data_IF_397174393796
#
_entry.id   IF_397174393796
#
_cell.length_a   1.000
_cell.length_b   1.000
_cell.length_c   1.000
_cell.angle_alpha   90.00
_cell.angle_beta   90.00
_cell.angle_gamma   90.00
#
_symmetry.space_group_name_H-M   'P 1'
#
loop_
_entity.id
_entity.type
_entity.pdbx_description
1 polymer ?
#
# COMPACT_ATOMS: atom_id res chain seq x y z
N UNK A 1 19.31 -4.88 7.35
CA UNK A 1 18.73 -4.16 8.67
C UNK A 1 18.56 -5.27 9.80
N UNK A 2 17.17 -6.05 9.38
CA UNK A 2 16.53 -6.89 10.52
C UNK A 2 17.77 -7.36 10.92
N UNK A 3 19.37 -7.79 10.43
CA UNK A 3 19.89 -8.65 10.99
C UNK A 3 20.57 -7.89 12.54
N UNK A 4 21.18 -6.51 11.98
CA UNK A 4 21.78 -5.43 12.22
C UNK A 4 20.69 -5.01 13.50
N UNK A 5 19.68 -5.08 13.40
CA UNK A 5 18.68 -4.50 14.65
C UNK A 5 18.70 -5.83 15.65
N UNK A 6 18.68 -6.71 14.91
CA UNK A 6 19.02 -7.87 16.04
C UNK A 6 19.89 -8.33 17.31
N UNK A 7 21.23 -7.35 16.78
CA UNK A 7 22.61 -7.16 17.58
C UNK A 7 22.29 -6.09 18.84
N UNK A 8 20.92 -5.06 18.84
CA UNK A 8 20.38 -4.51 20.04
C UNK A 8 20.13 -5.37 21.03
N UNK A 9 20.14 -5.04 22.21
CA UNK A 9 19.80 -5.86 23.72
C UNK A 9 18.09 -5.86 23.79
N UNK A 10 18.02 -4.70 23.06
CA UNK A 10 16.45 -4.07 23.20
C UNK A 10 15.65 -4.39 21.96
N UNK A 11 16.18 -4.87 21.04
CA UNK A 11 15.33 -5.01 19.28
C UNK A 11 15.29 -6.50 19.50
N UNK A 12 14.15 -6.81 19.08
CA UNK A 12 13.95 -8.72 18.65
C UNK A 12 12.90 -8.60 17.34
N UNK A 13 13.74 -8.81 16.20
CA UNK A 13 12.73 -8.91 14.52
C UNK A 13 12.66 -10.23 14.22
N UNK A 14 11.96 -10.67 13.62
CA UNK A 14 11.12 -11.37 12.84
C UNK A 14 11.82 -11.32 11.51
N UNK A 15 12.79 -12.15 11.08
CA UNK A 15 13.34 -12.08 9.48
C UNK A 15 12.11 -12.50 8.59
N UNK A 16 11.41 -12.05 7.56
CA UNK A 16 10.96 -12.38 6.76
C UNK A 16 9.84 -12.92 6.83
N UNK A 17 9.28 -12.34 7.92
CA UNK A 17 7.81 -12.80 8.36
C UNK A 17 6.55 -11.65 8.26
N UNK A 18 5.62 -12.53 7.91
CA UNK A 18 4.58 -11.54 7.42
C UNK A 18 4.20 -10.97 9.19
N UNK A 19 3.13 -10.80 9.47
CA UNK A 19 3.38 -9.68 11.14
C UNK A 19 2.12 -10.59 11.20
N UNK A 20 1.17 -10.28 10.03
CA UNK A 20 -0.51 -11.37 10.52
C UNK A 20 0.08 -12.76 10.71
N UNK A 21 0.89 -13.60 10.12
CA UNK A 21 0.97 -15.16 10.38
C UNK A 21 1.99 -15.23 11.73
N UNK A 22 1.92 -14.10 12.08
CA UNK A 22 2.72 -13.92 14.03
C UNK A 22 1.26 -13.70 15.02
N UNK A 23 1.03 -12.65 14.71
CA UNK A 23 -0.27 -11.85 15.64
C UNK A 23 -1.35 -12.79 15.55
N UNK A 24 -2.41 -13.22 13.99
CA UNK A 24 -3.27 -14.01 14.67
C UNK A 24 -3.54 -15.01 14.73
N UNK A 25 -2.09 -16.02 14.60
CA UNK A 25 -2.34 -17.45 15.49
C UNK A 25 -2.58 -16.89 16.90
N UNK A 26 -1.81 -16.17 17.73
CA UNK A 26 -2.20 -15.93 18.75
C UNK A 26 -3.13 -15.44 19.20
N UNK A 27 -3.93 -14.83 18.64
CA UNK A 27 -5.33 -15.07 18.74
C UNK A 27 -6.34 -16.31 19.60
N UNK A 28 -5.83 -17.15 18.62
CA UNK A 28 -6.74 -18.43 18.91
C UNK A 28 -6.15 -19.07 20.40
N UNK A 29 -5.51 -18.74 21.13
CA UNK A 29 -5.23 -18.79 22.64
C UNK A 29 -6.62 -18.24 23.21
N UNK A 30 -6.78 -16.93 23.03
CA UNK A 30 -8.25 -16.29 23.62
C UNK A 30 -9.68 -17.21 23.25
N UNK A 31 -9.84 -17.82 22.43
CA UNK A 31 -10.98 -18.34 22.02
C UNK A 31 -11.99 -18.77 23.09
N UNK A 32 -11.19 -19.23 24.13
CA UNK A 32 -11.83 -19.69 25.36
C UNK A 32 -12.86 -18.19 26.23
N UNK A 33 -11.77 -17.41 26.32
CA UNK A 33 -12.55 -15.86 26.48
C UNK A 33 -13.55 -15.31 25.74
N UNK A 34 -13.24 -15.59 24.47
CA UNK A 34 -14.61 -14.87 23.50
C UNK A 34 -15.92 -16.10 23.84
N UNK A 35 -15.59 -17.12 23.91
CA UNK A 35 -16.64 -18.25 24.49
C UNK A 35 -17.21 -17.31 25.52
N UNK A 36 -16.73 -17.67 26.74
CA UNK A 36 -17.24 -16.88 28.44
C UNK A 36 -17.69 -15.64 28.24
N UNK A 37 -16.88 -14.54 27.48
CA UNK A 37 -18.07 -13.42 27.63
C UNK A 37 -19.24 -13.45 26.52
N UNK A 38 -19.27 -14.16 25.51
CA UNK A 38 -20.70 -14.67 24.71
C UNK A 38 -21.51 -14.91 25.51
N UNK A 39 -21.44 -15.35 26.37
CA UNK A 39 -22.13 -16.32 27.76
C UNK A 39 -22.52 -14.88 29.36
N UNK A 40 -21.85 -13.74 28.78
CA UNK A 40 -22.08 -12.92 29.52
C UNK A 40 -21.22 -13.30 31.10
N UNK A 41 -20.71 -14.17 31.06
CA UNK A 41 -19.79 -15.19 31.99
C UNK A 41 -18.39 -14.56 31.99
N UNK A 42 -17.74 -13.65 31.52
CA UNK A 42 -16.05 -13.62 31.37
C UNK A 42 -15.60 -13.53 32.66
N UNK A 43 -15.96 -12.58 33.53
CA UNK A 43 -15.55 -11.75 35.05
C UNK A 43 -15.25 -13.15 35.63
N UNK A 44 -16.33 -14.35 35.70
CA UNK A 44 -16.11 -15.76 37.11
C UNK A 44 -15.03 -16.12 36.54
N UNK A 45 -14.49 -16.52 35.31
CA UNK A 45 -13.27 -17.19 34.82
C UNK A 45 -11.88 -16.43 34.69
N UNK A 46 -11.99 -15.30 34.14
CA UNK A 46 -10.78 -14.49 33.76
C UNK A 46 -9.30 -15.31 35.03
N UNK A 47 -9.16 -15.47 36.48
CA UNK A 47 -8.53 -16.40 36.96
C UNK A 47 -8.12 -17.53 36.61
N UNK A 48 -9.07 -18.47 35.96
CA UNK A 48 -9.10 -19.33 35.56
C UNK A 48 -8.71 -19.83 33.97
N UNK A 49 -8.71 -18.75 33.41
CA UNK A 49 -8.31 -18.66 31.72
C UNK A 49 -7.33 -17.91 31.50
N UNK A 50 -6.92 -17.96 29.95
CA UNK A 50 -6.07 -17.27 29.94
C UNK A 50 -7.04 -15.64 29.11
N UNK A 51 -6.74 -14.73 29.22
CA UNK A 51 -7.38 -13.41 29.01
C UNK A 51 -6.20 -12.25 28.62
N UNK A 52 -6.90 -11.69 27.13
CA UNK A 52 -6.46 -11.11 26.19
C UNK A 52 -5.83 -9.69 27.40
N UNK A 53 -5.91 -8.73 28.45
CA UNK A 53 -5.75 -7.82 29.06
C UNK A 53 -4.91 -8.56 29.43
N UNK A 54 -4.65 -9.44 30.29
CA UNK A 54 -3.35 -10.09 31.49
C UNK A 54 -2.67 -10.72 30.60
N UNK A 55 -2.91 -11.26 29.33
CA UNK A 55 -1.78 -12.52 29.38
C UNK A 55 -0.97 -12.22 27.76
N UNK A 56 -1.56 -11.04 26.77
CA UNK A 56 -1.66 -11.50 25.66
C UNK A 56 -0.48 -10.71 25.15
N UNK A 57 0.28 -9.57 25.57
CA UNK A 57 1.22 -9.08 25.67
C UNK A 57 2.46 -9.69 26.25
N UNK A 58 2.32 -10.30 27.61
CA UNK A 58 3.21 -11.04 28.42
C UNK A 58 3.86 -12.72 27.34
N UNK A 59 3.09 -13.21 26.38
CA UNK A 59 2.76 -14.17 26.05
C UNK A 59 3.63 -13.89 24.55
N UNK A 60 3.66 -12.67 24.24
CA UNK A 60 4.27 -12.14 23.16
C UNK A 60 5.69 -12.40 23.25
N UNK A 61 6.15 -11.34 24.59
CA UNK A 61 7.76 -10.90 24.96
C UNK A 61 8.01 -12.12 25.17
N UNK A 62 7.49 -13.22 25.93
CA UNK A 62 7.91 -14.84 26.27
C UNK A 62 8.25 -15.64 24.79
N UNK A 63 7.55 -15.14 24.01
CA UNK A 63 8.11 -15.66 22.78
C UNK A 63 9.35 -14.85 21.96
N UNK A 64 9.35 -14.34 22.28
CA UNK A 64 10.76 -13.06 21.01
C UNK A 64 11.65 -13.45 22.08
N UNK A 65 11.67 -13.31 23.67
CA UNK A 65 12.69 -13.77 24.84
C UNK A 65 13.17 -15.13 24.54
N UNK A 66 12.45 -16.24 24.27
CA UNK A 66 12.88 -17.34 24.18
C UNK A 66 13.36 -17.54 22.70
N UNK A 67 13.10 -16.86 21.92
CA UNK A 67 13.58 -17.15 20.44
C UNK A 67 14.95 -16.18 20.19
N UNK A 68 15.13 -15.16 20.91
CA UNK A 68 16.27 -14.51 20.51
C UNK A 68 17.60 -14.51 21.56
N UNK A 69 16.84 -15.07 23.39
CA UNK A 69 17.33 -15.15 24.21
C UNK A 69 18.24 -14.07 24.67
N UNK A 70 17.13 -13.19 24.67
CA UNK A 70 17.36 -11.99 25.56
C UNK A 70 15.99 -11.00 25.85
N UNK A 71 15.74 -9.97 26.40
CA UNK A 71 14.25 -9.16 27.02
C UNK A 71 14.56 -8.28 26.20
N UNK A 72 13.52 -8.37 24.95
CA UNK A 72 13.73 -7.49 24.08
C UNK A 72 12.46 -6.10 24.54
N UNK A 73 12.43 -4.75 24.59
CA UNK A 73 11.41 -3.88 24.48
C UNK A 73 10.86 -3.55 23.74
N UNK A 74 11.51 -3.80 22.44
CA UNK A 74 10.90 -3.50 21.11
C UNK A 74 11.10 -5.06 20.40
N UNK A 75 10.03 -5.23 20.26
CA UNK A 75 9.61 -6.38 19.28
C UNK A 75 9.02 -6.81 17.78
N UNK A 76 9.35 -7.06 16.84
CA UNK A 76 8.45 -6.99 15.44
C UNK A 76 9.07 -7.63 14.49
N UNK A 77 8.53 -7.50 12.90
CA UNK A 77 8.54 -8.01 12.12
C UNK A 77 9.47 -7.76 11.05
N UNK A 78 10.41 -7.93 10.02
CA UNK A 78 10.65 -7.39 8.95
C UNK A 78 9.97 -8.13 7.70
N UNK A 79 9.24 -7.20 6.67
CA UNK A 79 8.45 -8.10 5.65
C UNK A 79 8.42 -7.30 4.74
N UNK A 80 9.45 -7.21 3.54
CA UNK A 80 9.08 -6.63 2.48
C UNK A 80 7.91 -6.40 1.41
N UNK A 81 7.42 -5.51 1.55
CA UNK A 81 6.09 -5.42 0.51
C UNK A 81 4.45 -5.16 1.44
N UNK A 82 5.10 -5.10 2.90
CA UNK A 82 3.97 -5.40 3.92
C UNK A 82 2.87 -4.02 3.65
N UNK A 83 3.28 -3.28 2.70
CA UNK A 83 1.97 -2.22 2.94
C UNK A 83 0.95 -2.63 1.46
N UNK A 84 1.31 -3.72 0.89
CA UNK A 84 0.21 -4.30 -0.02
C UNK A 84 -0.26 -5.36 0.94
N UNK A 85 -0.10 -5.76 2.01
CA UNK A 85 -0.74 -7.01 2.26
C UNK A 85 -1.78 -6.18 3.43
N UNK A 86 -2.93 -7.19 4.27
CA UNK A 86 -4.00 -6.58 5.29
C UNK A 86 -3.04 -6.31 6.51
N UNK A 87 -2.93 -5.16 6.90
CA UNK A 87 -2.39 -4.81 8.35
C UNK A 87 -3.05 -5.86 9.55
N UNK A 88 -1.71 -6.42 9.91
CA UNK A 88 -2.19 -7.32 11.25
C UNK A 88 -2.92 -6.20 12.74
N UNK A 89 -3.99 -6.99 13.38
CA UNK A 89 -4.14 -6.94 13.85
C UNK A 89 -3.70 -6.47 15.57
N UNK A 90 -2.89 -5.60 15.94
CA UNK A 90 -2.11 -5.27 16.89
C UNK A 90 -2.38 -5.70 18.39
N UNK A 91 -2.52 -5.99 18.69
CA UNK A 91 -2.99 -6.08 20.62
C UNK A 91 -3.09 -4.71 20.99
N UNK A 92 -4.22 -4.40 21.75
CA UNK A 92 -4.34 -3.10 22.69
C UNK A 92 -3.38 -2.63 23.78
N UNK A 93 -2.86 -2.02 24.19
CA UNK A 93 -1.74 -1.63 24.57
C UNK A 93 -0.18 -1.57 24.18
N UNK A 94 -0.34 -2.26 22.68
CA UNK A 94 1.43 -2.07 21.88
C UNK A 94 1.39 -0.44 21.34
N UNK A 95 2.34 -0.03 21.28
CA UNK A 95 2.57 1.16 20.34
C UNK A 95 2.99 1.08 19.18
N UNK A 96 2.85 0.55 18.23
CA UNK A 96 3.39 0.80 16.36
C UNK A 96 3.90 1.26 16.21
N UNK A 97 5.16 1.25 15.38
CA UNK A 97 5.81 1.84 15.04
C UNK A 97 6.31 1.28 13.75
N UNK A 98 6.52 1.69 12.31
CA UNK A 98 6.77 1.28 11.28
C UNK A 98 7.85 1.76 10.87
N UNK A 99 9.00 1.24 9.89
CA UNK A 99 10.31 1.85 9.55
C UNK A 99 10.40 1.32 7.55
N UNK A 100 10.13 2.15 7.27
CA UNK A 100 10.32 1.58 5.57
C UNK A 100 11.89 2.35 4.97
N UNK A 101 12.04 1.21 4.31
CA UNK A 101 13.59 1.43 3.70
C UNK A 101 13.14 1.41 2.01
N UNK A 102 13.46 2.45 1.51
CA UNK A 102 12.83 2.76 0.16
C UNK A 102 14.32 2.77 -0.65
N UNK A 103 14.61 2.69 -2.09
CA UNK A 103 15.92 2.29 -2.49
C UNK A 103 15.43 2.79 -4.18
N UNK A 104 16.67 3.31 -4.45
CA UNK A 104 16.79 3.36 -5.93
C UNK A 104 15.73 2.61 -7.06
N UNK A 105 14.89 2.91 -7.79
CA UNK A 105 14.34 2.53 -8.65
C UNK A 105 14.47 1.24 -9.53
N UNK A 106 16.03 1.41 -9.99
CA UNK A 106 16.79 0.45 -11.11
C UNK A 106 17.37 -0.25 -10.36
N UNK A 107 17.45 0.20 -9.04
CA UNK A 107 18.15 -1.41 -8.34
C UNK A 107 16.80 -2.10 -7.38
N UNK A 108 16.16 -1.69 -7.95
CA UNK A 108 14.95 -2.47 -6.80
C UNK A 108 14.56 -3.31 -7.96
N UNK A 109 14.36 -3.18 -9.26
CA UNK A 109 14.00 -3.83 -10.79
C UNK A 109 15.19 -4.46 -10.97
N UNK A 110 16.01 -4.37 -11.38
CA UNK A 110 17.34 -5.30 -11.22
C UNK A 110 16.84 -6.16 -10.31
N UNK A 111 16.59 -5.71 -8.92
CA UNK A 111 16.87 -6.96 -7.89
C UNK A 111 15.82 -7.93 -8.40
N UNK A 112 14.58 -7.70 -8.53
CA UNK A 112 13.35 -8.28 -9.19
C UNK A 112 13.21 -9.50 -10.13
N UNK A 113 13.74 -8.51 -11.13
CA UNK A 113 14.34 -8.82 -12.79
C UNK A 113 15.11 -10.05 -13.07
N UNK A 114 16.62 -9.55 -12.44
CA UNK A 114 17.53 -9.94 -12.43
C UNK A 114 17.99 -11.29 -11.34
N UNK A 115 18.10 -12.96 -12.03
CA UNK A 115 18.77 -13.06 -10.97
C UNK A 115 19.77 -13.28 -10.89
N UNK A 116 20.80 -14.20 -10.04
CA UNK A 116 22.85 -14.08 -9.52
C UNK A 116 23.01 -14.94 -10.97
N UNK A 117 22.40 -15.79 -11.89
CA UNK A 117 22.65 -16.76 -13.22
C UNK A 117 22.06 -15.76 -14.67
N UNK A 118 21.70 -14.63 -14.75
CA UNK A 118 21.08 -13.40 -15.61
C UNK A 118 19.57 -13.55 -15.85
N UNK A 119 19.10 -14.53 -15.38
CA UNK A 119 17.70 -14.88 -15.92
C UNK A 119 16.69 -14.38 -15.58
N UNK A 120 15.52 -14.01 -16.12
CA UNK A 120 14.38 -12.84 -16.06
C UNK A 120 13.60 -13.28 -14.91
N UNK A 121 13.45 -13.15 -13.78
CA UNK A 121 12.22 -14.16 -12.46
C UNK A 121 10.82 -13.68 -12.67
N UNK A 122 10.93 -11.74 -12.83
CA UNK A 122 9.36 -11.12 -13.14
C UNK A 122 10.04 -10.21 -14.78
N UNK A 123 8.51 -9.82 -14.52
CA UNK A 123 8.01 -8.14 -15.41
C UNK A 123 8.76 -7.22 -14.90
N UNK A 124 9.63 -6.53 -15.71
CA UNK A 124 10.77 -5.08 -15.15
C UNK A 124 9.23 -4.09 -14.80
N UNK A 125 8.08 -3.93 -15.79
CA UNK A 125 6.80 -2.64 -15.68
C UNK A 125 6.08 -3.73 -14.29
N UNK A 126 5.93 -4.51 -14.07
CA UNK A 126 5.55 -5.28 -12.48
C UNK A 126 6.18 -4.61 -11.30
N UNK A 127 7.60 -4.84 -11.59
CA UNK A 127 8.38 -5.27 -10.77
C UNK A 127 8.58 -3.21 -10.23
N UNK A 128 8.49 -2.44 -11.40
CA UNK A 128 8.49 -0.76 -10.78
C UNK A 128 7.36 -0.28 -10.24
N UNK A 129 5.98 -1.22 -10.87
CA UNK A 129 4.92 -0.52 -10.09
C UNK A 129 5.01 -1.29 -8.94
N UNK A 130 5.20 -2.37 -8.67
CA UNK A 130 5.40 -2.69 -7.01
C UNK A 130 6.06 -1.70 -5.99
N UNK A 131 7.20 -1.63 -6.83
CA UNK A 131 8.19 -0.52 -6.08
C UNK A 131 8.00 0.99 -5.88
N UNK A 132 6.48 1.79 -6.80
CA UNK A 132 6.20 2.61 -6.90
C UNK A 132 4.91 2.66 -5.99
N UNK A 133 4.45 1.88 -5.89
CA UNK A 133 3.45 1.96 -5.03
C UNK A 133 4.13 2.01 -3.67
N UNK A 134 5.42 0.66 -3.23
CA UNK A 134 6.04 1.34 -1.93
C UNK A 134 6.53 2.65 -1.37
N UNK A 135 6.33 3.32 -2.68
CA UNK A 135 7.12 4.68 -2.56
C UNK A 135 6.05 5.64 -2.37
N UNK A 136 4.76 5.11 -3.26
CA UNK A 136 3.49 6.07 -2.72
C UNK A 136 3.18 5.85 -1.18
N UNK A 137 3.59 4.94 -0.63
CA UNK A 137 2.92 4.46 0.86
C UNK A 137 3.74 5.54 2.03
N UNK A 138 5.12 5.66 1.19
CA UNK A 138 5.72 6.09 2.15
C UNK A 138 5.30 7.93 1.93
N UNK A 139 4.98 8.78 0.84
CA UNK A 139 4.53 9.84 0.25
C UNK A 139 3.32 9.92 1.35
N UNK A 140 2.41 8.73 1.45
CA UNK A 140 1.34 8.88 2.55
C UNK A 140 1.49 9.12 4.42
N UNK A 141 2.80 8.35 4.34
CA UNK A 141 2.63 7.58 5.48
C UNK A 141 3.76 8.52 6.12
N UNK A 142 4.92 9.74 5.41
CA UNK A 142 5.47 10.07 6.03
C UNK A 142 5.18 10.86 7.08
N UNK A 143 4.31 11.80 7.33
CA UNK A 143 3.61 13.13 8.62
C UNK A 143 3.73 12.39 9.46
N UNK A 144 3.42 10.89 10.11
CA UNK A 144 2.91 9.96 10.62
C UNK A 144 4.06 9.71 12.04
N UNK A 145 3.68 10.35 13.17
CA UNK A 145 5.13 10.10 14.23
C UNK A 145 5.32 8.69 14.66
N UNK A 146 4.52 7.71 14.30
CA UNK A 146 4.53 6.06 14.07
C UNK A 146 5.56 5.65 12.65
N UNK A 147 6.01 6.77 11.82
CA UNK A 147 6.45 6.15 10.62
C UNK A 147 7.97 6.73 10.43
N UNK A 148 8.68 6.15 10.65
CA UNK A 148 10.21 6.33 9.37
C UNK A 148 10.56 5.65 8.54
N UNK A 149 11.02 6.32 7.55
CA UNK A 149 11.57 6.41 6.22
C UNK A 149 12.95 6.62 6.15
N UNK A 150 13.38 5.78 5.35
CA UNK A 150 15.06 5.98 5.47
C UNK A 150 15.12 5.53 3.76
N UNK A 151 16.31 5.98 3.27
CA UNK A 151 16.95 5.78 2.16
C UNK A 151 17.87 4.51 1.95
N UNK A 152 17.97 3.70 1.11
CA UNK A 152 18.85 2.53 1.20
C UNK A 152 20.64 3.19 0.92
N UNK A 153 20.10 4.20 0.15
CA UNK A 153 21.41 5.03 -0.45
C UNK A 153 22.59 5.67 1.04
N UNK A 154 21.66 6.27 1.88
CA UNK A 154 22.31 7.23 3.13
C UNK A 154 23.45 5.83 3.83
N UNK A 155 22.78 4.23 3.80
CA UNK A 155 23.69 3.68 4.65
C UNK A 155 25.13 3.32 4.05
N UNK A 156 25.82 4.55 4.21
CA UNK A 156 27.21 4.68 4.24
C UNK A 156 27.99 4.67 5.51
N UNK A 157 29.08 3.52 5.52
CA UNK A 157 30.40 3.29 6.54
C UNK A 157 30.66 4.88 7.61
N UNK A 158 30.30 5.63 6.95
CA UNK A 158 30.77 7.03 7.59
C UNK A 158 29.33 7.45 8.62
N UNK A 159 27.98 7.07 8.12
CA UNK A 159 27.08 7.66 8.34
C UNK A 159 26.05 6.44 8.98
N UNK A 160 26.65 5.42 9.08
CA UNK A 160 25.46 4.34 9.59
C UNK A 160 25.48 3.97 11.14
N UNK A 161 26.31 5.08 11.56
CA UNK A 161 26.06 5.55 13.22
C UNK A 161 25.02 6.45 13.61
N UNK A 162 24.80 7.69 12.57
CA UNK A 162 24.01 8.31 12.95
C UNK A 162 22.64 7.84 12.02
N UNK A 163 22.42 6.65 11.43
CA UNK A 163 21.53 6.41 10.96
C UNK A 163 20.54 5.52 12.07
N UNK A 164 21.74 4.59 12.89
CA UNK A 164 21.51 3.62 13.86
C UNK A 164 20.87 4.87 15.06
N UNK A 165 21.25 6.20 15.09
CA UNK A 165 20.93 6.92 16.48
C UNK A 165 19.15 7.29 15.74
N UNK A 166 19.34 7.95 14.29
CA UNK A 166 18.06 8.18 13.99
C UNK A 166 16.98 6.72 14.71
N UNK A 167 17.69 5.78 13.93
CA UNK A 167 16.25 4.27 14.56
C UNK A 167 16.27 4.23 15.87
N UNK A 168 16.85 4.81 16.73
CA UNK A 168 16.94 4.51 17.79
C UNK A 168 16.30 5.25 18.77
N UNK A 169 16.39 6.74 18.37
CA UNK A 169 15.61 7.57 18.99
C UNK A 169 13.92 7.46 18.26
N UNK A 170 13.58 7.02 17.25
CA UNK A 170 12.11 6.69 16.96
C UNK A 170 11.71 5.85 17.41
N UNK A 171 12.49 4.71 17.87
CA UNK A 171 12.28 3.79 18.72
C UNK A 171 11.97 3.58 20.51
N UNK A 172 12.45 4.87 20.49
CA UNK A 172 12.49 5.49 22.12
C UNK A 172 13.66 4.68 23.00
N UNK A 173 14.61 3.90 22.36
CA UNK A 173 15.74 3.17 22.92
C UNK A 173 17.16 3.90 23.14
N UNK A 174 17.70 3.65 23.74
CA UNK A 174 19.49 3.78 23.56
C UNK A 174 20.01 2.85 22.39
N UNK A 175 20.44 3.49 21.66
CA UNK A 175 21.56 3.27 20.27
C UNK A 175 22.25 2.24 20.61
N UNK A 176 22.12 1.31 20.79
CA UNK A 176 22.92 -0.65 21.24
C UNK A 176 23.43 -1.40 20.01
N UNK A 177 23.32 -0.94 19.15
CA UNK A 177 23.52 -1.31 17.48
C UNK A 177 24.33 -0.44 16.49
N UNK A 178 25.08 -1.13 15.75
CA UNK A 178 25.36 -0.76 13.90
C UNK A 178 24.85 -1.55 13.12
N UNK A 179 24.96 -0.09 11.98
CA UNK A 179 24.11 -0.86 10.68
C UNK A 179 25.59 -1.33 9.73
N UNK A 180 26.86 -1.47 10.23
CA UNK A 180 28.34 -1.08 9.58
C UNK A 180 28.23 -2.16 8.46
N UNK A 181 27.38 -3.53 8.22
CA UNK A 181 27.10 -4.36 7.20
C UNK A 181 26.14 -4.25 6.62
N UNK A 182 25.75 -3.04 6.36
CA UNK A 182 24.49 -2.65 5.45
C UNK A 182 25.91 -1.31 4.71
N UNK A 183 26.02 -1.81 3.04
CA UNK A 183 26.54 -0.84 2.55
C UNK A 183 25.74 -0.43 1.10
N UNK A 184 25.42 0.90 1.10
CA UNK A 184 24.93 0.71 0.08
C UNK A 184 26.04 1.26 -1.80
N UNK A 185 25.90 1.16 -2.57
CA UNK A 185 26.73 1.00 -3.71
C UNK A 185 26.86 2.61 -3.58
N UNK A 186 27.97 3.50 -4.03
CA UNK A 186 27.88 4.93 -4.51
C UNK A 186 28.01 5.01 -5.76
N UNK A 187 28.31 3.63 -6.81
CA UNK A 187 28.38 3.70 -8.15
C UNK A 187 26.07 3.77 -8.64
N UNK A 188 25.87 4.55 -9.34
CA UNK A 188 24.52 4.55 -9.88
C UNK A 188 24.77 3.25 -11.17
N UNK A 189 23.03 3.01 -10.71
CA UNK A 189 22.52 1.41 -11.40
C UNK A 189 22.48 1.59 -12.20
N UNK A 190 23.15 0.38 -13.05
CA UNK A 190 23.27 0.68 -14.79
C UNK A 190 21.46 -0.16 -14.91
N UNK A 191 20.54 -0.01 -15.95
CA UNK A 191 19.66 -0.88 -15.88
C UNK A 191 19.79 -1.88 -16.92
N UNK A 192 20.15 -3.19 -15.91
CA UNK A 192 20.27 -4.37 -16.20
C UNK A 192 18.82 -5.24 -17.01
N UNK A 193 17.70 -4.67 -16.84
CA UNK A 193 16.36 -5.22 -17.63
C UNK A 193 16.22 -4.55 -19.11
N UNK A 194 16.69 -3.97 -19.57
CA UNK A 194 16.61 -3.34 -20.84
C UNK A 194 16.27 -4.43 -21.67
N UNK A 195 16.61 -5.59 -22.24
CA UNK A 195 16.48 -6.53 -22.61
C UNK A 195 15.51 -7.65 -22.22
N UNK A 196 14.72 -7.09 -21.62
CA UNK A 196 12.98 -7.54 -21.13
C UNK A 196 12.30 -7.20 -22.14
N UNK A 197 11.35 -7.50 -22.69
CA UNK A 197 10.05 -7.31 -23.48
C UNK A 197 9.42 -5.63 -22.64
N UNK A 198 9.33 -5.34 -21.42
CA UNK A 198 8.86 -4.16 -20.70
C UNK A 198 10.06 -3.53 -20.15
N UNK A 199 10.97 -3.54 -20.76
CA UNK A 199 12.54 -3.26 -20.16
C UNK A 199 12.75 -1.67 -20.44
N UNK A 200 12.77 -1.25 -22.01
CA UNK A 200 12.85 -0.26 -22.25
C UNK A 200 11.51 0.93 -21.96
N UNK A 201 10.09 0.50 -21.93
CA UNK A 201 9.19 0.93 -21.31
C UNK A 201 9.13 1.51 -19.94
N UNK A 202 9.68 0.63 -19.26
CA UNK A 202 10.00 0.71 -17.76
C UNK A 202 11.13 2.04 -17.61
N UNK A 203 11.82 1.68 -18.08
CA UNK A 203 13.17 2.56 -18.20
C UNK A 203 12.91 3.94 -18.30
N UNK A 204 11.91 4.54 -19.43
CA UNK A 204 11.31 5.66 -19.88
C UNK A 204 10.56 6.13 -18.74
N UNK A 205 9.64 4.91 -18.09
CA UNK A 205 8.95 5.74 -16.77
C UNK A 205 9.28 5.89 -15.56
N UNK A 206 10.41 5.24 -15.58
CA UNK A 206 11.63 5.67 -14.12
C UNK A 206 11.86 7.01 -14.43
N UNK A 207 12.56 7.13 -15.65
CA UNK A 207 13.70 8.64 -16.12
C UNK A 207 12.25 9.79 -16.05
N UNK A 208 11.12 9.46 -16.34
CA UNK A 208 9.80 10.24 -16.70
C UNK A 208 9.75 11.04 -15.35
N UNK A 209 9.41 9.81 -14.08
CA UNK A 209 8.84 10.04 -12.89
C UNK A 209 9.75 10.73 -12.14
N UNK A 210 11.49 10.26 -12.40
CA UNK A 210 12.42 10.54 -11.53
C UNK A 210 13.09 10.70 -11.68
N UNK A 211 14.16 11.97 -11.10
CA UNK A 211 15.60 12.05 -11.21
C UNK A 211 17.07 11.20 -10.46
N UNK A 212 16.92 10.08 -11.65
CA UNK A 212 17.84 8.85 -11.54
C UNK A 212 19.23 9.48 -10.71
N UNK A 213 19.73 11.15 -11.74
CA UNK A 213 20.95 10.92 -11.45
C UNK A 213 21.37 11.93 -9.69
N UNK A 214 20.17 12.64 -9.08
CA UNK A 214 19.86 13.27 -8.35
C UNK A 214 18.75 12.58 -7.00
N UNK A 215 18.66 11.04 -7.19
CA UNK A 215 17.98 10.54 -6.77
C UNK A 215 17.46 10.61 -5.07
N UNK A 216 18.85 10.62 -4.00
CA UNK A 216 18.38 11.38 -3.03
C UNK A 216 17.16 12.49 -2.84
N UNK A 217 18.09 13.74 -3.48
CA UNK A 217 17.23 15.22 -3.41
C UNK A 217 15.85 14.71 -3.66
N UNK A 218 16.32 14.01 -5.21
CA UNK A 218 14.43 13.77 -5.56
C UNK A 218 13.57 13.40 -4.45
N UNK A 219 14.08 11.57 -4.26
CA UNK A 219 13.35 11.22 -3.41
C UNK A 219 12.65 11.99 -2.43
N UNK A 220 13.34 13.19 -1.42
CA UNK A 220 13.08 13.26 -0.36
C UNK A 220 12.39 14.60 -0.82
N UNK A 221 12.80 15.06 -1.80
CA UNK A 221 11.47 15.98 -2.32
C UNK A 221 10.17 15.74 -2.88
N UNK A 222 10.18 15.02 -3.39
CA UNK A 222 9.09 13.90 -3.86
C UNK A 222 7.51 13.63 -2.43
N UNK A 223 8.83 12.91 -1.55
CA UNK A 223 7.75 12.11 0.05
C UNK A 223 7.63 13.74 0.70
N UNK A 224 7.83 14.45 0.78
CA UNK A 224 7.80 15.78 1.25
C UNK A 224 6.79 16.89 0.60
N UNK A 225 6.46 16.67 -0.33
CA UNK A 225 5.75 17.01 -1.28
C UNK A 225 4.30 16.45 -1.13
N UNK A 226 4.22 15.26 -0.54
CA UNK A 226 3.40 14.72 -0.07
C UNK A 226 2.24 14.70 -1.23
N UNK A 227 2.95 14.02 -2.17
CA UNK A 227 2.12 14.30 -3.49
C UNK A 227 1.96 13.19 -4.02
N UNK A 228 1.00 12.13 -4.66
CA UNK A 228 1.19 10.86 -5.24
C UNK A 228 1.70 10.45 -6.35
N UNK A 229 2.36 9.61 -6.89
CA UNK A 229 3.36 10.00 -8.31
C UNK A 229 2.77 8.18 -9.11
N UNK A 230 2.00 8.93 -9.90
CA UNK A 230 1.22 7.52 -11.17
C UNK A 230 2.20 7.62 -12.07
N UNK A 231 2.06 5.92 -12.14
CA UNK A 231 2.74 5.34 -13.92
C UNK A 231 2.27 6.10 -15.16
N UNK A 232 2.65 6.23 -15.96
CA UNK A 232 2.54 7.22 -17.20
C UNK A 232 1.52 6.63 -17.86
N UNK A 233 0.59 7.61 -18.27
CA UNK A 233 -0.74 7.30 -18.60
C UNK A 233 -0.59 7.68 -19.98
N UNK A 234 -0.54 6.69 -21.58
CA UNK A 234 -0.69 7.03 -22.67
C UNK A 234 -2.17 8.28 -22.95
N UNK A 235 -1.77 9.26 -24.18
CA UNK A 235 -3.40 9.82 -24.77
C UNK A 235 -3.76 8.80 -25.18
N UNK A 236 -5.64 8.69 -24.75
CA UNK A 236 -6.20 8.26 -24.95
C UNK A 236 -6.16 6.58 -24.47
N UNK A 237 -5.45 6.55 -23.76
CA UNK A 237 -4.98 5.19 -23.02
C UNK A 237 -6.11 4.96 -22.04
N UNK A 238 -7.18 3.98 -21.88
CA UNK A 238 -7.56 3.66 -21.10
C UNK A 238 -7.53 2.84 -19.94
N UNK A 239 -7.52 3.19 -18.25
CA UNK A 239 -7.09 2.34 -17.36
C UNK A 239 -8.42 1.16 -17.38
N UNK A 240 -7.81 -0.08 -17.89
CA UNK A 240 -8.71 -1.18 -17.97
C UNK A 240 -8.45 -2.34 -16.35
N UNK A 241 -9.84 -2.29 -15.84
CA UNK A 241 -9.76 -2.49 -14.18
C UNK A 241 -10.15 -4.23 -14.05
N UNK A 242 -10.28 -4.76 -15.68
CA UNK A 242 -10.69 -6.42 -15.30
C UNK A 242 -9.41 -6.80 -14.91
N UNK A 243 -9.49 -8.29 -14.87
CA UNK A 243 -8.24 -9.07 -14.68
C UNK A 243 -7.16 -9.30 -16.00
N UNK A 244 -7.91 -8.93 -17.04
CA UNK A 244 -6.29 -9.14 -18.16
C UNK A 244 -6.03 -7.53 -18.48
N UNK A 245 -6.64 -6.42 -17.96
CA UNK A 245 -6.07 -5.02 -17.79
C UNK A 245 -5.05 -4.04 -17.62
N UNK A 246 -4.96 -2.96 -17.64
CA UNK A 246 -3.51 -2.48 -17.14
C UNK A 246 -3.73 -1.94 -15.77
N UNK A 247 -4.87 -1.93 -15.33
CA UNK A 247 -5.68 -0.85 -13.87
C UNK A 247 -4.12 -1.02 -12.57
N UNK A 248 -3.85 -2.47 -12.82
CA UNK A 248 -2.65 -2.73 -11.44
C UNK A 248 -1.70 -1.73 -11.63
N UNK A 249 -1.44 -0.92 -11.99
CA UNK A 249 -0.26 -0.16 -12.84
C UNK A 249 -0.90 1.45 -12.27
N UNK A 250 -2.32 1.54 -12.26
CA UNK A 250 -2.68 3.07 -11.28
C UNK A 250 -3.62 2.51 -10.20
N UNK A 251 -3.97 1.67 -9.57
CA UNK A 251 -4.53 1.44 -8.62
C UNK A 251 -3.58 2.13 -7.35
N UNK A 252 -3.90 2.96 -6.33
CA UNK A 252 -2.82 3.16 -5.27
C UNK A 252 -3.86 2.00 -4.55
N UNK A 253 -5.15 2.40 -3.76
CA UNK A 253 -5.74 2.10 -3.02
C UNK A 253 -7.47 1.91 -3.43
N UNK A 254 -8.01 1.17 -2.34
CA UNK A 254 -9.55 1.08 -2.47
C UNK A 254 -10.60 0.61 -3.58
N UNK A 255 -9.42 -0.97 -3.64
CA UNK A 255 -10.12 -1.46 -4.97
C UNK A 255 -10.49 -2.98 -3.92
N UNK A 256 -10.94 -3.67 -4.51
CA UNK A 256 -10.91 -5.15 -4.56
C UNK A 256 -10.40 -6.08 -6.01
N UNK A 257 -9.99 -7.50 -5.87
CA UNK A 257 -8.88 -7.79 -6.74
C UNK A 257 -9.49 -7.42 -8.11
N UNK A 258 -9.28 -7.15 -9.11
CA UNK A 258 -10.32 -7.60 -10.20
C UNK A 258 -10.79 -8.94 -10.61
N UNK A 259 -11.55 -8.48 -11.39
CA UNK A 259 -12.82 -9.70 -11.82
C UNK A 259 -12.80 -9.64 -13.40
N UNK A 260 -13.25 -10.51 -13.75
CA UNK A 260 -13.70 -10.24 -15.80
C UNK A 260 -14.30 -8.94 -15.86
N UNK A 261 -15.37 -8.89 -15.24
CA UNK A 261 -16.26 -7.53 -15.74
C UNK A 261 -15.48 -5.96 -14.95
N UNK A 262 -14.56 -6.29 -14.30
CA UNK A 262 -13.93 -4.36 -13.67
C UNK A 262 -13.67 -5.19 -12.24
N UNK A 263 -12.87 -4.17 -11.98
CA UNK A 263 -12.90 -4.06 -9.98
C UNK A 263 -13.87 -4.06 -9.18
N UNK A 264 -14.17 -3.89 -8.11
CA UNK A 264 -15.36 -3.33 -7.69
C UNK A 264 -14.06 -2.17 -6.47
N UNK A 265 -14.59 -1.19 -5.92
CA UNK A 265 -14.44 -0.23 -5.21
C UNK A 265 -15.14 -1.18 -4.00
N UNK A 266 -13.91 -0.77 -2.88
CA UNK A 266 -13.62 -1.17 -1.22
C UNK A 266 -14.10 0.03 -0.45
N UNK A 267 -15.08 -0.15 0.36
CA UNK A 267 -15.35 1.19 1.67
C UNK A 267 -15.71 2.54 0.74
N UNK A 268 -15.17 3.64 1.47
CA UNK A 268 -16.16 4.58 0.95
C UNK A 268 -15.13 5.58 0.02
N UNK A 269 -13.64 5.25 0.03
CA UNK A 269 -13.07 5.79 -0.86
C UNK A 269 -11.76 4.57 -1.82
N UNK A 270 -11.86 5.25 -3.41
CA UNK A 270 -10.93 4.28 -3.82
C UNK A 270 -10.31 5.12 -4.71
N UNK A 271 -8.79 5.10 -5.23
CA UNK A 271 -7.77 6.06 -5.13
C UNK A 271 -6.91 5.05 -6.87
N UNK A 272 -6.82 6.22 -7.30
CA UNK A 272 -5.97 5.33 -9.15
C UNK A 272 -5.20 6.79 -9.15
N UNK A 273 -3.55 6.61 -9.40
CA UNK A 273 -3.03 7.40 -10.00
C UNK A 273 -2.28 7.38 -10.98
N UNK A 274 -1.70 8.34 -11.63
CA UNK A 274 -1.51 8.21 -13.07
C UNK A 274 -0.51 9.59 -13.80
N UNK A 275 0.23 9.66 -14.16
CA UNK A 275 1.13 10.85 -15.08
C UNK A 275 0.82 10.86 -16.14
N UNK A 276 -0.25 11.68 -16.63
CA UNK A 276 -0.32 11.87 -18.09
C UNK A 276 0.71 12.37 -19.12
N UNK A 277 0.76 11.71 -20.21
CA UNK A 277 1.95 12.07 -20.93
C UNK A 277 2.20 13.35 -21.83
N UNK A 278 1.18 13.87 -21.77
CA UNK A 278 0.43 14.79 -22.28
C UNK A 278 -0.07 16.22 -21.37
N UNK A 279 0.66 16.87 -20.70
CA UNK A 279 -0.44 18.00 -19.89
C UNK A 279 -1.30 18.44 -21.00
N UNK A 280 -2.88 18.64 -19.81
CA UNK A 280 -3.93 18.61 -20.17
C UNK A 280 -4.36 20.28 -20.07
N UNK A 281 -5.14 20.73 -20.54
CA UNK A 281 -5.40 22.46 -20.38
C UNK A 281 -6.89 22.45 -21.33
N UNK A 282 -8.33 22.99 -20.89
CA UNK A 282 -9.27 23.00 -21.88
C UNK A 282 -10.38 21.84 -20.98
N UNK A 283 -11.19 21.88 -21.78
CA UNK A 283 -11.77 21.02 -21.65
C UNK A 283 -11.60 19.51 -21.08
N UNK A 284 -12.11 18.77 -20.19
CA UNK A 284 -11.85 17.32 -20.22
C UNK A 284 -13.12 16.37 -19.67
N UNK A 285 -13.27 15.64 -20.37
CA UNK A 285 -14.11 13.97 -20.45
C UNK A 285 -13.45 13.29 -19.59
N UNK A 286 -13.83 12.85 -18.12
CA UNK A 286 -13.43 11.54 -17.26
C UNK A 286 -14.43 10.42 -17.15
N UNK A 287 -14.58 9.71 -17.74
CA UNK A 287 -15.55 8.52 -18.64
C UNK A 287 -15.32 7.35 -17.45
N UNK A 288 -16.19 7.31 -16.83
CA UNK A 288 -16.44 5.42 -16.24
C UNK A 288 -17.25 4.79 -16.94
N UNK A 289 -16.44 3.55 -16.97
CA UNK A 289 -17.49 2.30 -17.45
C UNK A 289 -17.90 1.60 -16.45
N UNK A 290 -18.98 1.64 -15.96
CA UNK A 290 -19.59 0.90 -14.83
C UNK A 290 -20.42 -0.14 -15.17
N UNK A 291 -20.11 -1.26 -14.93
CA UNK A 291 -20.46 -2.51 -15.18
C UNK A 291 -21.57 -3.00 -13.76
N UNK A 292 -21.23 -2.60 -12.87
CA UNK A 292 -22.51 -3.21 -11.40
C UNK A 292 -22.30 -2.03 -10.64
N UNK A 293 -23.46 -2.13 -9.83
CA UNK A 293 -23.56 -1.13 -8.60
C UNK A 293 -24.59 -1.62 -7.74
N UNK A 294 -24.51 -1.83 -6.71
CA UNK A 294 -25.98 -2.43 -5.62
C UNK A 294 -26.77 -1.29 -5.51
N UNK A 295 -28.31 -1.76 -5.93
CA UNK A 295 -29.46 -1.18 -5.55
C UNK A 295 -30.13 -1.96 -4.13
N UNK A 296 -30.68 -0.87 -3.00
CA UNK A 296 -31.01 -1.40 -1.88
C UNK A 296 -32.53 -0.87 -1.61
N UNK A 297 -33.52 -1.25 -1.48
CA UNK A 297 -34.53 -0.70 -1.36
C UNK A 297 -34.77 0.44 -2.70
N UNK A 298 -34.99 0.38 -3.68
CA UNK A 298 -34.70 1.29 -4.52
C UNK A 298 -33.96 2.78 -4.26
N UNK A 299 -33.05 2.62 -3.54
CA UNK A 299 -31.59 3.59 -3.21
C UNK A 299 -30.46 2.87 -4.06
N UNK A 300 -29.94 3.51 -5.11
CA UNK A 300 -28.67 3.39 -6.27
C UNK A 300 -27.17 3.49 -5.02
N UNK A 301 -26.19 3.51 -5.62
CA UNK A 301 -25.16 3.85 -5.35
C UNK A 301 -24.55 5.46 -5.59
N UNK A 302 -24.03 6.18 -4.55
CA UNK A 302 -23.99 7.99 -4.63
C UNK A 302 -22.54 7.71 -4.66
N UNK A 303 -21.99 8.64 -5.89
CA UNK A 303 -20.34 8.57 -5.06
C UNK A 303 -19.92 10.20 -6.14
N UNK A 304 -19.10 10.42 -5.62
CA UNK A 304 -18.43 11.90 -6.70
C UNK A 304 -16.82 11.43 -6.44
N UNK A 305 -16.62 12.18 -7.78
CA UNK A 305 -15.24 12.00 -8.17
C UNK A 305 -14.40 13.32 -7.81
N UNK A 306 -13.37 13.59 -7.74
CA UNK A 306 -12.31 14.14 -7.68
C UNK A 306 -10.79 13.85 -8.55
N UNK A 307 -10.24 15.02 -9.36
CA UNK A 307 -9.11 14.99 -9.61
C UNK A 307 -8.07 16.04 -8.48
N UNK A 308 -7.83 15.27 -8.07
CA UNK A 308 -6.63 15.71 -6.93
C UNK A 308 -7.54 16.02 -5.71
N UNK A 309 -7.86 17.42 -5.67
CA UNK A 309 -8.66 17.79 -4.55
C UNK A 309 -10.10 18.58 -4.71
N UNK A 310 -9.83 18.94 -6.64
CA UNK A 310 -11.41 19.89 -7.29
C UNK A 310 -12.00 18.44 -7.37
N UNK A 311 -13.44 18.65 -6.64
CA UNK A 311 -14.51 17.57 -7.01
C UNK A 311 -14.87 18.23 -8.68
N UNK A 312 -14.76 16.98 -9.49
CA UNK A 312 -15.48 17.05 -11.11
C UNK A 312 -16.77 16.67 -11.61
N UNK A 313 -17.25 16.12 -10.31
CA UNK A 313 -18.78 15.93 -10.61
C UNK A 313 -19.31 15.08 -9.21
N UNK A 314 -20.32 14.55 -9.37
CA UNK A 314 -21.48 13.76 -8.72
C UNK A 314 -22.62 13.30 -9.07
N UNK A 315 -22.65 11.95 -8.66
CA UNK A 315 -24.02 11.43 -8.98
C UNK A 315 -24.39 9.99 -8.31
N UNK A 316 -25.62 9.39 -8.76
CA UNK A 316 -25.78 8.33 -8.25
C UNK A 316 -26.61 7.32 -9.13
N UNK A 317 -26.23 6.35 -9.06
CA UNK A 317 -26.44 4.88 -10.46
C UNK A 317 -27.36 3.66 -9.84
N UNK A 318 -28.93 3.50 -10.09
CA UNK A 318 -29.63 2.46 -9.79
C UNK A 318 -28.90 1.84 -10.67
N UNK A 319 -28.47 0.99 -10.46
CA UNK A 319 -28.51 -0.15 -11.76
C UNK A 319 -29.34 -1.68 -11.29
N UNK A 320 -29.62 -1.95 -11.86
CA UNK A 320 -31.05 -3.08 -11.25
C UNK A 320 -30.24 -4.64 -12.01
N UNK A 321 -31.03 -5.53 -11.39
CA UNK A 321 -30.51 -7.09 -11.51
C UNK A 321 -30.59 -7.34 -12.74
N UNK A 322 -30.68 -7.00 -13.65
CA UNK A 322 -31.12 -7.42 -15.38
C UNK A 322 -30.47 -6.48 -16.40
N UNK A 323 -29.45 -5.39 -15.80
CA UNK A 323 -28.50 -4.73 -16.66
C UNK A 323 -27.38 -5.18 -16.55
N UNK A 324 -27.01 -5.93 -17.08
CA UNK A 324 -25.38 -6.74 -18.16
C UNK A 324 -25.15 -6.11 -19.06
N UNK A 325 -25.23 -4.52 -19.16
CA UNK A 325 -24.66 -3.66 -20.24
C UNK A 325 -23.94 -2.52 -19.14
N UNK A 326 -22.88 -2.21 -20.08
CA UNK A 326 -22.18 -0.77 -20.31
C UNK A 326 -22.70 0.15 -19.96
N UNK A 327 -22.63 0.70 -18.46
CA UNK A 327 -23.04 1.82 -18.48
C UNK A 327 -21.86 2.89 -18.27
N UNK A 328 -22.10 4.08 -18.93
CA UNK A 328 -20.78 5.24 -19.23
C UNK A 328 -21.44 5.94 -18.31
N UNK A 329 -20.57 6.52 -17.30
CA UNK A 329 -20.78 7.54 -17.02
C UNK A 329 -19.62 8.65 -17.09
N UNK A 330 -19.94 9.84 -17.34
CA UNK A 330 -19.22 11.07 -18.22
C UNK A 330 -19.51 12.33 -17.45
N UNK A 331 -18.13 12.80 -16.75
CA UNK A 331 -18.14 14.15 -15.69
C UNK A 331 -17.13 15.10 -17.37
N UNK A 332 -18.11 16.03 -17.62
CA UNK A 332 -17.80 17.23 -18.35
C UNK A 332 -17.08 18.59 -17.46
N UNK A 333 -16.02 18.48 -17.66
CA UNK A 333 -15.75 19.43 -16.45
C UNK A 333 -14.44 20.77 -18.03
N UNK A 334 -15.71 21.65 -18.35
CA UNK A 334 -14.85 22.49 -19.05
C UNK A 334 -13.49 22.93 -19.04
N UNK A 335 -13.04 23.57 -17.92
CA UNK A 335 -11.68 24.21 -17.59
C UNK A 335 -11.26 23.10 -16.79
N UNK A 336 -10.56 22.62 -17.19
CA UNK A 336 -9.46 21.70 -16.80
C UNK A 336 -8.13 21.97 -16.34
N UNK A 337 -7.57 22.23 -15.61
CA UNK A 337 -6.07 22.64 -15.79
C UNK A 337 -5.40 21.81 -14.86
N UNK A 338 -4.71 21.02 -15.65
CA UNK A 338 -3.53 19.88 -14.64
C UNK A 338 -2.47 20.75 -13.94
N UNK A 339 -2.59 20.79 -12.29
CA UNK A 339 -1.90 21.59 -11.50
C UNK A 339 -0.63 20.50 -11.25
N UNK A 340 -0.69 19.35 -11.41
CA UNK A 340 0.98 18.48 -10.77
C UNK A 340 0.92 17.35 -12.31
N UNK A 341 2.42 17.21 -11.92
CA UNK A 341 2.69 16.15 -13.09
C UNK A 341 1.80 14.67 -13.07
N UNK A 342 1.52 14.26 -11.66
CA UNK A 342 0.81 13.01 -11.08
C UNK A 342 -0.07 13.81 -11.05
N UNK A 343 -1.19 12.90 -10.86
CA UNK A 343 -2.76 13.14 -10.69
C UNK A 343 -3.30 11.86 -10.31
N UNK A 344 -3.94 12.42 -8.70
CA UNK A 344 -4.68 11.45 -8.21
C UNK A 344 -6.57 11.61 -8.58
N UNK A 345 -7.17 10.45 -9.23
CA UNK A 345 -8.20 10.54 -9.17
C UNK A 345 -9.06 9.60 -7.99
N UNK A 346 -9.40 10.36 -7.11
CA UNK A 346 -10.57 9.58 -6.16
C UNK A 346 -11.70 9.55 -6.24
N UNK A 347 -12.26 8.33 -6.20
CA UNK A 347 -13.76 7.92 -6.06
C UNK A 347 -14.17 7.83 -4.70
N UNK A 348 -15.27 8.81 -4.34
CA UNK A 348 -15.59 8.69 -3.07
C UNK A 348 -17.04 8.47 -3.19
N UNK A 349 -17.02 7.01 -2.42
CA UNK A 349 -18.69 6.20 -2.32
C UNK A 349 -19.29 6.48 -1.10
N UNK A 350 -20.21 7.03 -1.28
CA UNK A 350 -21.28 7.81 -0.41
C UNK A 350 -22.27 6.61 0.98
N UNK A 351 -22.08 5.89 0.49
CA UNK A 351 -23.19 4.44 0.67
C UNK A 351 -22.86 3.08 0.19
N UNK A 352 -20.87 2.50 0.77
CA UNK A 352 -20.34 1.39 0.43
C UNK A 352 -21.54 0.31 0.98
N UNK A 353 -21.94 -1.01 0.66
CA UNK A 353 -22.73 -1.88 0.86
C UNK A 353 -21.93 -3.10 1.39
N UNK A 354 -21.98 -3.49 2.83
CA UNK A 354 -21.73 -5.22 2.78
C UNK A 354 -22.88 -6.38 2.57
N UNK A 355 -23.39 -7.18 1.42
CA UNK A 355 -23.95 -7.75 1.26
C UNK A 355 -24.27 -8.89 2.02
N UNK A 356 -24.08 -9.13 2.87
CA UNK A 356 -23.75 -10.12 3.58
C UNK A 356 -24.43 -9.80 5.03
N UNK A 357 -24.15 -8.62 5.70
CA UNK A 357 -24.82 -7.59 6.49
C UNK A 357 -25.80 -7.49 6.26
N UNK A 358 -26.37 -7.45 4.76
CA UNK A 358 -27.90 -7.00 4.33
C UNK A 358 -28.70 -8.38 3.96
N UNK A 359 -28.46 -9.31 4.47
CA UNK A 359 -28.76 -10.58 3.93
C UNK A 359 -29.00 -10.99 2.71
N UNK A 360 -28.56 -10.21 1.81
CA UNK A 360 -28.45 -10.82 -0.01
C UNK A 360 -27.87 -11.60 -0.25
N UNK A 361 -26.46 -12.04 0.60
CA UNK A 361 -25.50 -12.87 -0.04
C UNK A 361 -25.21 -13.34 1.13
N UNK A 362 -23.76 -14.71 0.38
CA UNK A 362 -22.80 -14.53 1.61
C UNK A 362 -21.54 -13.86 1.31
N UNK A 363 -21.20 -12.97 0.35
CA UNK A 363 -20.28 -11.77 -0.24
C UNK A 363 -20.19 -10.86 0.99
N UNK A 364 -19.09 -11.04 1.82
CA UNK A 364 -18.64 -9.97 2.92
C UNK A 364 -17.56 -9.04 2.34
N UNK A 365 -17.75 -8.53 1.99
CA UNK A 365 -17.13 -6.83 0.97
C UNK A 365 -18.46 -6.22 1.01
N UNK A 366 -17.16 -4.78 1.48
CA UNK A 366 -17.89 -3.66 1.18
C UNK A 366 -17.79 -3.03 0.36
N UNK A 367 -18.75 -2.98 -0.44
CA UNK A 367 -18.61 -2.68 -2.11
C UNK A 367 -19.27 -1.28 -2.73
N UNK A 368 -18.81 -0.55 -3.49
CA UNK A 368 -19.22 0.31 -3.88
C UNK A 368 -19.23 -0.10 -5.33
N UNK A 369 -18.92 0.54 -6.38
CA UNK A 369 -18.98 0.71 -7.55
C UNK A 369 -17.77 -0.67 -8.24
N UNK A 370 -18.54 -1.14 -9.47
CA UNK A 370 -18.06 -2.18 -9.85
C UNK A 370 -17.21 -1.06 -11.49
N UNK A 371 -16.28 -1.19 -11.74
CA UNK A 371 -15.92 -0.04 -12.55
C UNK A 371 -14.85 -1.29 -13.41
N UNK A 372 -15.71 -1.12 -15.02
CA UNK A 372 -14.47 -2.05 -15.78
C UNK A 372 -13.65 -1.01 -16.43
N UNK A 373 -13.75 0.22 -16.68
CA UNK A 373 -12.86 0.62 -17.14
C UNK A 373 -12.95 2.52 -16.85
N UNK A 374 -11.61 3.48 -16.99
CA UNK A 374 -11.81 4.57 -16.91
C UNK A 374 -10.58 5.53 -17.94
N UNK A 375 -11.49 6.29 -18.44
CA UNK A 375 -10.82 7.21 -19.94
C UNK A 375 -10.86 8.65 -19.36
N UNK A 376 -9.39 9.01 -19.82
CA UNK A 376 -9.76 10.55 -20.00
C UNK A 376 -9.63 11.15 -21.39
N UNK A 377 -10.11 12.11 -21.90
CA UNK A 377 -10.38 12.88 -23.24
C UNK A 377 -10.42 13.88 -23.11
N UNK A 378 -9.55 14.67 -23.80
CA UNK A 378 -9.17 16.19 -23.92
C UNK A 378 -9.89 17.28 -24.76
#
# INVERSE_FOLDING_TARGET
>A
MGSALNKSQNIAVLHEHYTRNFFDPIELLFRNQDFHSSLGNSHLYEDSIITRERDHIPIIESIFSIVFKKSPSIIGTKFPGLQRWEKAVYPAGMDVREINIIRNPISVVNSYTVKDDGTLSEDPERAFCDWLHSFNYAVSEHAHASFLWLLYEDFRQSENSLIAQRIADFLQIEADFDLADISASERLPAPKFLDAPSGQKTFDAINRLFDITDWRNDAAAKINAAHLIGYPLAHGECIDLTTEGNGWKYIYDGFYAPEADGSWTRGEVATICFTPETTFSGRLHTTLEISWGLTIQGVGTSFSLYLDDRLIGKTSLKLGKSNGGNNLVIFDTPDAQQQSASITLRIVIDNPRNPATLGISADNRELGLMIRSIAFET
#
